data_IF_147323067289
#
_entry.id   IF_147323067289
#
_cell.length_a   1.000
_cell.length_b   1.000
_cell.length_c   1.000
_cell.angle_alpha   90.00
_cell.angle_beta   90.00
_cell.angle_gamma   90.00
#
_symmetry.space_group_name_H-M   'P 1'
#
loop_
_entity.id
_entity.type
_entity.pdbx_description
1 polymer ?
#
# COMPACT_ATOMS: atom_id res chain seq x y z
N UNK A 1 -28.79 29.39 3.25
CA UNK A 1 -27.69 30.24 3.72
C UNK A 1 -25.87 30.11 3.23
N UNK A 2 -25.80 29.12 3.54
CA UNK A 2 -24.49 28.63 3.59
C UNK A 2 -24.13 28.87 1.63
N UNK A 3 -24.87 28.61 1.21
CA UNK A 3 -24.42 28.87 -0.58
C UNK A 3 -24.25 30.28 -0.98
N UNK A 4 -24.69 31.31 -0.14
CA UNK A 4 -24.89 32.58 -0.74
C UNK A 4 -23.49 33.07 0.05
N UNK A 5 -22.88 32.54 1.15
CA UNK A 5 -21.58 33.31 1.43
C UNK A 5 -20.68 32.50 0.99
N UNK A 6 -20.44 31.26 0.23
CA UNK A 6 -19.81 30.74 -0.52
C UNK A 6 -19.39 31.40 -1.76
N UNK A 7 -20.62 31.67 -2.64
CA UNK A 7 -20.37 32.64 -3.64
C UNK A 7 -19.64 34.16 -3.55
N UNK A 8 -19.92 34.35 -2.19
CA UNK A 8 -19.51 35.97 -1.95
C UNK A 8 -17.85 36.03 -1.71
N UNK A 9 -17.51 34.61 -1.07
CA UNK A 9 -15.86 34.56 -0.78
C UNK A 9 -15.35 33.66 -1.60
N UNK A 10 -15.60 33.30 -2.83
CA UNK A 10 -15.15 32.19 -3.88
C UNK A 10 -14.30 32.25 -3.91
N UNK A 11 -13.58 33.67 -4.94
CA UNK A 11 -12.29 34.02 -5.18
C UNK A 11 -11.45 33.51 -4.30
N UNK A 12 -11.71 33.84 -2.91
CA UNK A 12 -10.97 34.02 -1.89
C UNK A 12 -10.58 32.71 -0.60
N UNK A 13 -11.56 31.84 -1.40
CA UNK A 13 -11.68 30.38 -0.89
C UNK A 13 -10.98 29.65 -1.74
N UNK A 14 -10.50 29.84 -3.28
CA UNK A 14 -10.42 28.77 -4.25
C UNK A 14 -8.88 28.42 -3.47
N UNK A 15 -7.76 29.37 -3.62
CA UNK A 15 -6.87 29.34 -2.86
C UNK A 15 -6.41 28.05 -1.69
N UNK A 16 -7.01 28.61 -0.52
CA UNK A 16 -6.96 28.16 0.69
C UNK A 16 -7.10 26.68 0.35
N UNK A 17 -8.39 26.46 -0.22
CA UNK A 17 -8.73 25.01 -0.05
C UNK A 17 -8.00 24.36 -1.25
N UNK A 18 -7.62 24.97 -2.35
CA UNK A 18 -6.82 23.91 -3.57
C UNK A 18 -5.51 23.79 -2.60
N UNK A 19 -5.16 24.51 -1.72
CA UNK A 19 -3.73 24.05 -0.91
C UNK A 19 -4.08 22.88 -0.18
N UNK A 20 -5.14 23.21 0.81
CA UNK A 20 -5.54 22.15 1.62
C UNK A 20 -5.63 20.51 1.40
N UNK A 21 -5.98 20.63 -0.06
CA UNK A 21 -6.45 18.99 -0.90
C UNK A 21 -4.98 18.83 -1.38
N UNK A 22 -4.54 19.88 -1.82
CA UNK A 22 -2.86 19.35 -1.90
C UNK A 22 -2.40 18.76 -0.96
N UNK A 23 -2.24 19.24 0.50
CA UNK A 23 -1.48 19.03 1.52
C UNK A 23 -2.41 17.44 1.65
N UNK A 24 -3.46 17.75 1.89
CA UNK A 24 -4.39 16.11 1.28
C UNK A 24 -3.49 15.14 0.39
N UNK A 25 -3.22 15.38 -0.09
CA UNK A 25 -2.78 14.47 -1.55
C UNK A 25 -1.21 14.28 -1.16
N UNK A 26 -0.75 14.90 -0.93
CA UNK A 26 0.70 14.75 -0.39
C UNK A 26 0.72 14.11 1.09
N UNK A 27 0.17 14.02 1.67
CA UNK A 27 -0.01 12.61 2.72
C UNK A 27 -0.42 11.76 1.95
N UNK A 28 -1.72 11.57 1.41
CA UNK A 28 -1.52 9.83 0.50
C UNK A 28 -0.41 9.69 -0.01
N UNK A 29 0.19 10.12 -0.20
CA UNK A 29 1.46 9.61 -1.34
C UNK A 29 2.59 9.58 0.15
N UNK A 30 2.15 10.32 0.74
CA UNK A 30 3.55 9.85 1.85
C UNK A 30 3.14 8.00 2.36
N UNK A 31 2.25 8.02 2.92
CA UNK A 31 1.06 6.95 3.52
C UNK A 31 1.38 6.00 2.45
N UNK A 32 1.06 6.07 1.16
CA UNK A 32 1.53 5.11 -0.12
C UNK A 32 3.14 4.48 -0.35
N UNK A 33 3.88 5.40 0.03
CA UNK A 33 5.64 5.42 -0.13
C UNK A 33 5.64 4.55 1.26
N UNK A 34 5.29 5.00 2.61
CA UNK A 34 6.05 4.76 3.82
C UNK A 34 5.40 3.78 4.79
N UNK A 35 3.81 3.55 4.63
CA UNK A 35 2.90 3.04 5.66
C UNK A 35 2.67 1.50 4.13
N UNK A 36 1.93 1.91 3.53
CA UNK A 36 0.79 0.80 3.17
C UNK A 36 1.83 0.32 2.05
N UNK A 37 3.05 0.36 2.17
CA UNK A 37 4.33 -0.52 1.74
C UNK A 37 3.95 -2.01 1.84
N UNK A 38 3.77 -2.61 1.25
CA UNK A 38 4.03 -4.36 1.80
C UNK A 38 5.09 -4.77 1.41
N UNK A 39 5.47 -5.89 2.23
CA UNK A 39 7.03 -7.04 2.41
C UNK A 39 6.62 -7.68 1.05
N UNK A 40 7.46 -8.09 0.66
CA UNK A 40 7.72 -8.74 -0.69
C UNK A 40 9.03 -9.60 -0.76
N UNK A 41 8.77 -10.72 -0.43
CA UNK A 41 9.95 -11.90 -0.14
C UNK A 41 9.88 -12.68 -1.52
N UNK A 42 9.25 -12.64 -2.43
CA UNK A 42 9.52 -12.79 -3.94
C UNK A 42 9.12 -14.35 -4.09
N UNK A 43 8.05 -14.97 -3.28
CA UNK A 43 7.16 -16.28 -3.03
C UNK A 43 5.56 -15.59 -3.19
N UNK A 44 5.29 -16.69 -3.20
CA UNK A 44 3.71 -17.18 -2.68
C UNK A 44 3.75 -18.03 -1.05
N UNK A 45 2.53 -17.37 -0.49
CA UNK A 45 2.69 -18.21 0.35
C UNK A 45 0.96 -18.93 1.04
N UNK A 46 0.57 -20.01 0.46
CA UNK A 46 -0.22 -20.98 -0.01
C UNK A 46 -0.67 -21.54 1.15
N UNK A 47 -2.14 -21.77 1.74
CA UNK A 47 -2.70 -22.67 2.74
C UNK A 47 -3.29 -23.70 1.83
N UNK A 48 -3.27 -24.66 2.56
CA UNK A 48 -3.62 -26.02 2.84
C UNK A 48 -4.72 -26.50 3.98
N UNK A 49 -5.09 -27.02 3.72
CA UNK A 49 -6.27 -27.79 4.90
C UNK A 49 -6.18 -29.23 4.97
N UNK A 50 -5.09 -29.39 6.30
CA UNK A 50 -4.56 -30.72 6.12
C UNK A 50 -5.60 -31.50 7.50
N UNK A 51 -6.64 -31.30 8.31
CA UNK A 51 -7.47 -31.54 9.01
C UNK A 51 -8.82 -30.66 9.26
N UNK A 52 -9.61 -30.81 9.86
CA UNK A 52 -10.56 -30.51 10.41
C UNK A 52 -10.13 -28.90 11.24
N UNK A 53 -9.17 -28.97 11.82
CA UNK A 53 -8.79 -27.56 12.48
C UNK A 53 -7.23 -27.34 11.96
N UNK A 54 -6.47 -27.69 11.30
CA UNK A 54 -5.24 -27.42 11.35
C UNK A 54 -5.01 -27.21 9.60
N UNK A 55 -4.16 -25.74 9.79
CA UNK A 55 -4.09 -25.48 8.51
C UNK A 55 -2.49 -25.88 8.09
N UNK A 56 -2.10 -26.06 6.97
CA UNK A 56 -0.43 -25.62 6.80
C UNK A 56 -0.32 -24.60 5.96
N UNK A 57 0.38 -24.28 5.87
CA UNK A 57 0.85 -22.91 5.24
C UNK A 57 2.36 -22.91 4.75
N UNK A 58 2.67 -23.03 3.48
CA UNK A 58 3.98 -23.42 2.43
C UNK A 58 4.18 -22.74 1.31
N UNK A 59 5.22 -22.65 1.06
CA UNK A 59 6.25 -21.54 0.34
C UNK A 59 5.53 -22.68 -1.10
N UNK A 60 5.13 -21.63 -2.05
CA UNK A 60 5.07 -21.84 -3.79
C UNK A 60 5.68 -20.54 -4.60
N UNK A 61 5.66 -21.13 -5.86
CA UNK A 61 6.21 -19.88 -7.00
C UNK A 61 7.72 -19.27 -6.54
N UNK A 62 8.39 -20.00 -5.55
CA UNK A 62 9.69 -19.47 -5.06
C UNK A 62 10.58 -19.02 -6.22
N UNK A 63 10.64 -17.21 -6.37
CA UNK A 63 11.15 -16.72 -7.34
C UNK A 63 12.72 -17.26 -7.42
N UNK A 64 13.68 -17.79 -8.34
CA UNK A 64 15.18 -18.24 -8.69
C UNK A 64 15.49 -17.27 -8.37
N UNK A 65 16.57 -17.24 -7.19
CA UNK A 65 17.60 -16.04 -6.82
C UNK A 65 16.34 -15.08 -6.13
N UNK A 66 16.04 -14.86 -6.11
CA UNK A 66 14.80 -13.87 -5.12
C UNK A 66 15.02 -14.20 -4.08
N UNK A 67 14.75 -13.13 -3.05
CA UNK A 67 14.63 -13.58 -1.65
C UNK A 67 14.49 -14.40 -0.79
N UNK A 68 13.57 -14.89 -0.98
CA UNK A 68 13.34 -16.28 -0.12
C UNK A 68 14.28 -17.18 -1.04
N UNK A 69 14.36 -17.72 -2.07
CA UNK A 69 15.38 -18.45 -2.53
C UNK A 69 16.57 -18.10 -1.95
N UNK A 70 17.36 -17.19 -1.79
CA UNK A 70 18.84 -16.58 -1.54
C UNK A 70 18.84 -17.43 0.06
N UNK A 71 18.14 -17.36 0.54
CA UNK A 71 17.57 -17.81 2.27
C UNK A 71 17.65 -19.21 2.06
N UNK A 72 17.53 -20.00 0.90
CA UNK A 72 17.54 -21.30 1.60
C UNK A 72 16.37 -21.96 1.35
N UNK A 73 15.21 -21.08 1.20
CA UNK A 73 13.64 -21.65 1.25
C UNK A 73 13.32 -21.88 0.02
N UNK A 74 12.39 -23.00 -0.18
CA UNK A 74 11.66 -23.80 -1.64
C UNK A 74 10.80 -23.86 -1.88
N UNK A 75 10.03 -24.40 -2.90
CA UNK A 75 8.70 -24.63 -3.04
C UNK A 75 8.67 -26.17 -2.31
N UNK A 76 7.37 -25.85 -1.58
CA UNK A 76 6.67 -27.32 -0.54
C UNK A 76 7.58 -27.01 0.40
N UNK A 77 8.25 -26.19 0.91
CA UNK A 77 8.50 -25.75 2.42
C UNK A 77 7.64 -25.24 3.01
N UNK A 78 7.45 -25.61 4.77
CA UNK A 78 6.16 -25.62 5.67
C UNK A 78 6.81 -24.29 6.41
N UNK A 79 6.15 -23.29 6.13
CA UNK A 79 5.92 -21.79 6.70
C UNK A 79 5.18 -21.97 8.27
N UNK A 80 6.32 -22.06 9.29
CA UNK A 80 5.81 -22.19 10.42
C UNK A 80 5.80 -21.08 11.49
N UNK A 81 6.84 -19.95 11.30
CA UNK A 81 6.70 -19.14 12.53
C UNK A 81 7.66 -17.79 11.47
N UNK A 82 7.10 -16.79 11.82
CA UNK A 82 8.05 -15.48 11.83
C UNK A 82 8.52 -14.88 13.21
N UNK A 83 9.81 -14.36 13.30
CA UNK A 83 10.31 -14.13 14.40
C UNK A 83 9.73 -14.94 15.72
N UNK A 84 9.70 -15.89 15.81
CA UNK A 84 9.32 -16.95 17.08
C UNK A 84 8.14 -16.83 16.80
N UNK A 85 7.05 -16.56 16.38
CA UNK A 85 6.08 -16.35 16.59
C UNK A 85 5.38 -17.07 15.47
N UNK A 86 4.22 -18.10 16.05
CA UNK A 86 3.64 -19.54 15.03
C UNK A 86 2.62 -18.96 14.10
N UNK A 87 2.90 -18.92 12.89
CA UNK A 87 1.84 -18.59 11.92
C UNK A 87 0.30 -19.69 12.05
N UNK A 88 -0.58 -18.80 11.78
CA UNK A 88 -2.66 -18.90 11.78
C UNK A 88 -2.93 -19.37 10.71
N UNK A 89 -2.22 -18.17 9.52
CA UNK A 89 -3.10 -17.83 8.18
C UNK A 89 -2.18 -17.39 7.87
N UNK A 90 -1.96 -17.24 6.27
CA UNK A 90 -1.71 -16.29 5.14
C UNK A 90 -1.70 -14.42 5.85
N UNK A 91 -2.51 -14.23 6.00
CA UNK A 91 -3.11 -12.77 6.99
C UNK A 91 -2.07 -12.09 8.40
N UNK A 92 -2.10 -13.12 9.24
CA UNK A 92 -1.03 -13.36 10.11
C UNK A 92 0.05 -12.91 10.05
N UNK A 93 0.73 -13.95 8.70
CA UNK A 93 2.00 -13.95 8.69
C UNK A 93 2.36 -12.82 7.48
N UNK A 94 1.39 -11.70 7.19
CA UNK A 94 1.77 -10.91 6.26
C UNK A 94 1.45 -9.57 7.16
N UNK A 95 0.76 -9.75 8.15
CA UNK A 95 0.71 -8.65 9.26
C UNK A 95 1.52 -8.63 10.16
N UNK A 96 2.83 -10.36 10.21
CA UNK A 96 3.80 -9.96 11.43
C UNK A 96 5.21 -9.28 10.32
N UNK A 97 4.97 -9.62 8.97
CA UNK A 97 5.89 -9.30 8.04
C UNK A 97 6.20 -8.16 7.98
N UNK A 98 4.81 -7.36 7.74
CA UNK A 98 4.29 -6.17 6.95
C UNK A 98 5.22 -5.02 8.17
N UNK A 99 5.06 -5.06 9.84
CA UNK A 99 5.63 -4.33 10.44
C UNK A 99 6.82 -3.99 10.85
N UNK A 100 7.66 -4.79 9.97
CA UNK A 100 8.96 -4.41 9.94
C UNK A 100 9.45 -3.48 8.92
N UNK A 101 10.25 -2.54 8.84
CA UNK A 101 10.69 -1.62 7.60
C UNK A 101 11.39 -2.28 6.95
N UNK A 102 11.36 -1.60 5.69
CA UNK A 102 12.12 -2.40 4.32
C UNK A 102 14.06 -2.05 4.85
N UNK A 103 14.67 -2.97 4.67
CA UNK A 103 15.81 -3.29 5.02
C UNK A 103 16.16 -4.07 6.03
N UNK A 104 15.52 -3.86 7.25
CA UNK A 104 15.17 -5.02 8.27
C UNK A 104 15.31 -6.24 7.82
N UNK A 105 15.90 -7.18 9.03
CA UNK A 105 15.89 -8.45 8.89
C UNK A 105 14.46 -9.23 9.33
N UNK A 106 14.11 -10.65 9.11
CA UNK A 106 13.04 -11.74 9.43
C UNK A 106 13.43 -12.94 9.59
N UNK A 107 13.40 -13.53 10.87
CA UNK A 107 13.40 -14.89 10.95
C UNK A 107 12.54 -15.85 10.62
N UNK A 108 12.19 -16.50 9.86
CA UNK A 108 11.64 -17.18 9.36
C UNK A 108 11.96 -18.47 9.65
N UNK A 109 10.92 -19.55 10.66
CA UNK A 109 10.97 -20.90 10.77
C UNK A 109 10.52 -21.54 9.69
N UNK A 110 11.05 -22.70 9.29
CA UNK A 110 10.62 -23.62 8.13
C UNK A 110 11.13 -24.74 8.31
N UNK A 111 9.91 -25.89 8.11
CA UNK A 111 10.01 -27.09 7.78
C UNK A 111 10.20 -27.75 6.67
N UNK A 112 11.43 -28.47 6.36
CA UNK A 112 11.81 -29.47 4.92
C UNK A 112 11.93 -30.60 5.72
N UNK A 113 10.97 -31.41 4.98
CA UNK A 113 11.06 -32.97 5.12
C UNK A 113 10.82 -33.46 6.98
N UNK A 114 10.06 -32.45 7.75
CA UNK A 114 9.97 -32.45 9.37
C UNK A 114 11.09 -31.73 9.90
N UNK A 115 12.13 -31.68 9.16
CA UNK A 115 13.40 -30.94 9.80
C UNK A 115 13.03 -29.48 9.55
N UNK A 116 13.02 -28.88 11.12
CA UNK A 116 13.02 -27.26 11.30
C UNK A 116 14.50 -26.46 10.97
N UNK A 117 14.32 -25.43 10.53
CA UNK A 117 15.48 -24.30 10.38
C UNK A 117 15.10 -23.03 10.34
N UNK A 118 15.69 -22.15 11.12
CA UNK A 118 15.68 -20.76 10.86
C UNK A 118 16.90 -20.37 9.73
N UNK A 119 15.92 -18.95 9.37
CA UNK A 119 16.91 -18.13 7.87
C UNK A 119 16.03 -17.24 8.31
N UNK A 120 17.15 -16.05 7.59
CA UNK A 120 17.37 -14.78 7.83
C UNK A 120 16.61 -14.18 6.70
N UNK A 121 15.34 -13.36 6.51
CA UNK A 121 15.09 -13.31 5.35
C UNK A 121 14.82 -11.21 5.45
N UNK A 122 15.71 -10.98 4.23
CA UNK A 122 15.25 -9.33 4.29
C UNK A 122 14.26 -9.00 3.66
N UNK A 123 13.56 -8.15 4.63
CA UNK A 123 12.68 -7.48 4.16
C UNK A 123 12.75 -6.47 3.06
N UNK A 124 11.90 -6.80 1.96
CA UNK A 124 12.01 -5.56 0.95
C UNK A 124 10.24 -5.45 0.85
N UNK A 125 10.36 -3.95 0.61
CA UNK A 125 8.90 -3.17 0.18
C UNK A 125 8.80 -3.27 -0.83
N UNK A 126 7.72 -3.21 -1.36
CA UNK A 126 6.79 -2.63 -2.62
C UNK A 126 5.82 -1.52 -2.91
N UNK A 127 6.03 -0.42 -3.02
CA UNK A 127 5.34 0.81 -3.36
C UNK A 127 4.07 0.05 -4.48
N UNK A 128 2.82 0.41 -3.81
CA UNK A 128 1.71 0.39 -4.58
C UNK A 128 1.47 0.93 -5.66
N UNK A 129 2.06 0.66 -7.11
CA UNK A 129 2.09 1.68 -8.31
C UNK A 129 0.58 2.32 -8.79
N UNK A 130 -0.01 1.17 -8.26
CA UNK A 130 -0.98 1.88 -9.07
C UNK A 130 -1.73 3.09 -8.08
N UNK A 131 -1.68 2.51 -6.90
CA UNK A 131 -2.47 3.85 -6.11
C UNK A 131 -1.60 4.81 -5.83
N UNK A 132 -0.16 4.86 -6.48
CA UNK A 132 0.88 5.97 -6.33
C UNK A 132 0.23 6.80 -7.77
N UNK A 133 0.13 5.92 -8.58
CA UNK A 133 0.10 6.84 -9.69
C UNK A 133 -1.93 7.57 -9.86
N UNK A 134 -2.42 6.99 -9.53
CA UNK A 134 -4.06 7.50 -9.07
C UNK A 134 -4.06 9.04 -8.26
N UNK A 135 -2.96 8.83 -7.45
CA UNK A 135 -2.64 9.71 -6.23
C UNK A 135 -1.75 11.02 -6.75
N UNK A 136 -1.00 10.92 -7.93
CA UNK A 136 -0.29 11.39 -8.48
C UNK A 136 -1.37 12.44 -9.70
N UNK A 137 -2.09 11.66 -10.23
CA UNK A 137 -3.18 12.06 -11.37
C UNK A 137 -3.89 12.54 -10.33
N UNK A 138 -4.83 12.25 -9.36
CA UNK A 138 -5.65 13.62 -8.51
C UNK A 138 -4.70 15.09 -8.46
N UNK A 139 -3.51 14.70 -8.01
CA UNK A 139 -2.60 16.08 -7.65
C UNK A 139 -2.45 16.65 -9.06
N UNK A 140 -2.15 15.94 -10.04
CA UNK A 140 -2.37 16.95 -11.77
C UNK A 140 -3.61 17.64 -11.92
N UNK A 141 -4.74 17.12 -11.64
CA UNK A 141 -6.19 17.45 -11.82
C UNK A 141 -6.29 18.21 -10.93
N UNK A 142 -5.83 18.37 -9.80
CA UNK A 142 -6.34 19.30 -8.87
C UNK A 142 -5.89 21.06 -9.39
N UNK A 143 -4.77 20.81 -9.97
CA UNK A 143 -3.36 21.74 -10.48
C UNK A 143 -4.78 22.51 -11.27
N UNK A 144 -4.96 21.43 -12.61
CA UNK A 144 -5.31 21.75 -13.88
C UNK A 144 -6.91 22.34 -13.27
N UNK A 145 -7.43 22.12 -12.44
CA UNK A 145 -8.39 22.19 -12.23
C UNK A 145 -8.93 23.61 -11.48
N UNK A 146 -7.24 23.92 -10.66
CA UNK A 146 -7.26 25.63 -9.60
C UNK A 146 -7.15 26.20 -10.79
N UNK A 147 -6.49 25.67 -11.75
CA UNK A 147 -6.19 26.81 -12.86
C UNK A 147 -6.80 27.30 -13.89
N UNK A 148 -7.89 26.23 -14.32
CA UNK A 148 -9.15 26.34 -14.58
C UNK A 148 -10.53 27.28 -14.00
N UNK A 149 -10.39 27.00 -12.62
CA UNK A 149 -11.42 27.61 -11.84
C UNK A 149 -11.31 29.38 -11.55
N UNK A 150 -9.41 29.45 -11.07
CA UNK A 150 -9.25 30.79 -11.38
C UNK A 150 -9.15 31.66 -12.85
N UNK A 151 -9.02 31.25 -13.68
CA UNK A 151 -9.76 31.69 -14.74
C UNK A 151 -10.74 32.23 -15.22
N UNK A 152 -12.31 31.42 -14.48
CA UNK A 152 -13.34 32.28 -14.80
C UNK A 152 -14.63 30.99 -13.34
N UNK A 153 -14.18 31.60 -11.74
CA UNK A 153 -14.67 31.38 -10.92
C UNK A 153 -15.96 31.05 -11.08
N UNK A 154 -16.72 31.51 -11.64
CA UNK A 154 -18.62 31.42 -11.47
C UNK A 154 -19.28 30.66 -12.36
N UNK A 155 -17.95 29.91 -13.79
CA UNK A 155 -18.70 29.74 -15.02
C UNK A 155 -18.72 28.00 -14.79
N UNK A 156 -19.81 27.59 -14.96
CA UNK A 156 -20.39 25.92 -14.85
C UNK A 156 -19.56 24.98 -15.07
N UNK A 157 -18.79 24.95 -16.31
CA UNK A 157 -17.74 24.12 -16.76
C UNK A 157 -16.25 24.00 -15.70
N UNK A 158 -16.04 25.22 -15.63
CA UNK A 158 -14.71 25.43 -14.49
C UNK A 158 -14.93 24.60 -12.68
N UNK A 159 -16.34 24.74 -12.81
CA UNK A 159 -16.53 24.32 -10.93
C UNK A 159 -16.56 22.98 -11.55
N UNK A 160 -17.27 22.10 -12.71
CA UNK A 160 -17.29 20.73 -12.75
C UNK A 160 -15.72 20.39 -12.78
N UNK A 161 -15.02 20.51 -13.54
CA UNK A 161 -13.62 20.41 -13.49
C UNK A 161 -12.85 20.61 -12.18
N UNK A 162 -12.65 21.83 -11.67
CA UNK A 162 -12.32 21.41 -10.39
C UNK A 162 -12.77 20.66 -9.67
N UNK A 163 -14.19 20.38 -9.72
CA UNK A 163 -14.78 19.21 -8.26
C UNK A 163 -14.18 18.28 -8.82
N UNK A 164 -14.19 17.84 -10.08
CA UNK A 164 -13.42 16.48 -10.17
C UNK A 164 -11.85 15.85 -10.13
N UNK A 165 -11.29 17.22 -9.99
CA UNK A 165 -10.05 17.49 -9.76
C UNK A 165 -10.29 17.08 -7.72
N UNK A 166 -10.91 17.92 -7.30
CA UNK A 166 -10.53 17.21 -5.50
C UNK A 166 -11.45 16.48 -5.15
N UNK A 167 -12.09 15.90 -6.53
CA UNK A 167 -12.96 14.09 -5.77
C UNK A 167 -11.34 12.87 -6.22
N UNK A 168 -10.75 13.15 -6.89
CA UNK A 168 -9.59 12.05 -7.25
C UNK A 168 -8.79 12.60 -6.30
N UNK A 169 -8.94 13.64 -5.32
CA UNK A 169 -7.81 13.72 -4.52
C UNK A 169 -8.36 13.03 -2.70
N UNK A 170 -9.54 12.94 -2.85
CA UNK A 170 -10.48 13.00 -1.60
C UNK A 170 -10.32 11.69 -1.67
#
# INVERSE_FOLDING_TARGET
>A
MAFRLLSKYRKKLILPVTLLLAIIGFITIYFILNITSHTNDECLWKEEKVGDDSLRIYFDLVKYKGVTWNAGIRDGDDFIAIDGKKLRNTYHASYLADRKPSGDSLIFTVSRNGQLFDTTIRVKKIIGFGNLAISLLGLIWLAVGFVVLSSKPYGFPQILFYRIGALFVM
#
